data_IF_502902950204
#
_entry.id   IF_502902950204
#
_cell.length_a   1.000
_cell.length_b   1.000
_cell.length_c   1.000
_cell.angle_alpha   90.00
_cell.angle_beta   90.00
_cell.angle_gamma   90.00
#
_symmetry.space_group_name_H-M   'P 1'
#
loop_
_entity.id
_entity.type
_entity.pdbx_description
1 polymer ?
#
# COMPACT_ATOMS: atom_id res chain seq x y z
N UNK A 1 0.29 19.34 6.98
CA UNK A 1 1.39 19.42 6.27
C UNK A 1 1.63 18.29 4.96
N UNK A 2 1.93 18.64 4.32
CA UNK A 2 1.79 17.73 3.06
C UNK A 2 3.06 16.77 2.78
N UNK A 3 2.96 15.77 1.95
CA UNK A 3 3.72 14.49 1.72
C UNK A 3 5.34 15.32 1.73
N UNK A 4 5.39 16.62 0.52
CA UNK A 4 6.15 17.33 0.03
C UNK A 4 7.32 17.93 1.34
N UNK A 5 6.54 18.37 2.35
CA UNK A 5 6.85 19.00 3.38
C UNK A 5 7.99 18.07 4.28
N UNK A 6 7.34 16.98 4.46
CA UNK A 6 8.33 15.62 5.11
C UNK A 6 9.59 15.15 4.25
N UNK A 7 9.53 15.17 3.01
CA UNK A 7 10.33 14.63 2.00
C UNK A 7 11.46 15.96 2.26
N UNK A 8 11.15 16.72 1.87
CA UNK A 8 12.16 18.26 2.34
C UNK A 8 13.06 18.45 3.41
N UNK A 9 12.86 17.45 4.60
CA UNK A 9 13.60 17.21 5.64
C UNK A 9 14.75 16.04 5.57
N UNK A 10 14.89 15.68 4.21
CA UNK A 10 15.30 14.43 4.34
C UNK A 10 16.23 14.34 2.74
N UNK A 11 16.02 15.47 2.19
CA UNK A 11 16.74 15.76 0.60
C UNK A 11 17.74 17.25 0.74
N UNK A 12 18.76 16.69 0.17
CA UNK A 12 19.90 17.50 0.41
C UNK A 12 19.26 19.40 0.07
N UNK A 13 19.87 20.12 0.18
CA UNK A 13 19.40 21.61 -0.20
C UNK A 13 19.00 21.86 -1.48
N UNK A 14 20.36 21.17 -2.51
CA UNK A 14 20.39 21.49 -3.98
C UNK A 14 19.28 20.94 -4.71
N UNK A 15 18.70 20.03 -4.02
CA UNK A 15 17.27 18.88 -4.24
C UNK A 15 15.93 20.01 -4.02
N UNK A 16 15.53 20.68 -3.07
CA UNK A 16 14.78 21.22 -2.55
C UNK A 16 14.52 22.69 -3.10
N UNK A 17 15.53 22.99 -4.00
CA UNK A 17 15.31 24.21 -5.18
C UNK A 17 14.36 23.72 -6.14
N UNK A 18 14.57 21.92 -6.88
CA UNK A 18 14.21 21.36 -7.99
C UNK A 18 12.64 21.36 -7.89
N UNK A 19 12.71 20.75 -6.18
CA UNK A 19 11.13 19.98 -5.75
C UNK A 19 10.05 21.76 -5.50
N UNK A 20 10.82 22.80 -4.97
CA UNK A 20 9.86 23.80 -5.16
C UNK A 20 9.63 24.14 -6.86
N UNK A 21 10.27 24.26 -7.71
CA UNK A 21 9.93 24.37 -8.88
C UNK A 21 8.94 23.12 -9.24
N UNK A 22 9.05 22.20 -9.15
CA UNK A 22 7.76 21.23 -9.48
C UNK A 22 6.47 21.77 -8.88
N UNK A 23 6.85 21.78 -7.65
CA UNK A 23 5.59 22.12 -6.69
C UNK A 23 4.67 23.66 -7.56
N UNK A 24 5.09 24.44 -7.99
CA UNK A 24 4.90 25.59 -8.14
C UNK A 24 3.82 25.34 -9.96
N UNK A 25 4.25 24.24 -10.99
CA UNK A 25 4.11 23.72 -12.18
C UNK A 25 3.49 22.34 -12.10
N UNK A 26 3.07 21.59 -10.74
CA UNK A 26 2.34 20.44 -10.58
C UNK A 26 1.69 20.10 -9.49
N UNK A 27 0.48 20.46 -10.02
CA UNK A 27 -0.94 20.18 -8.89
C UNK A 27 -1.25 18.82 -8.70
N UNK A 28 -0.80 18.05 -7.39
CA UNK A 28 -1.12 16.54 -6.92
C UNK A 28 -2.73 17.19 -6.85
N UNK A 29 -3.85 16.15 -7.56
CA UNK A 29 -5.20 16.33 -6.59
C UNK A 29 -5.09 14.96 -6.07
N UNK A 30 -5.31 15.11 -4.70
CA UNK A 30 -5.77 14.06 -4.38
C UNK A 30 -7.39 13.91 -3.66
N UNK A 31 -8.29 13.42 -4.32
CA UNK A 31 -9.40 14.22 -4.35
C UNK A 31 -10.30 13.33 -3.34
N UNK A 32 -9.78 11.76 -3.20
CA UNK A 32 -9.74 10.95 -1.96
C UNK A 32 -8.68 10.34 -1.25
N UNK A 33 -8.40 11.31 0.07
CA UNK A 33 -7.80 11.23 1.30
C UNK A 33 -8.58 11.04 2.57
N UNK A 34 -7.56 9.98 2.99
CA UNK A 34 -8.05 10.15 4.64
C UNK A 34 -7.24 11.51 5.20
N UNK A 35 -8.13 12.00 6.15
CA UNK A 35 -7.55 13.33 7.52
C UNK A 35 -6.74 12.42 8.05
N UNK A 36 -5.03 12.64 7.81
CA UNK A 36 -4.06 11.55 8.73
C UNK A 36 -3.57 12.79 9.68
N UNK A 37 -4.01 14.11 9.84
CA UNK A 37 -4.05 14.78 10.97
C UNK A 37 -4.37 14.26 12.65
N UNK A 38 -5.41 13.35 12.78
CA UNK A 38 -6.14 12.85 13.53
C UNK A 38 -5.21 11.25 13.98
N UNK A 39 -4.05 10.76 12.85
CA UNK A 39 -3.34 10.03 12.94
C UNK A 39 -1.91 9.96 12.93
N UNK A 40 -1.53 11.43 13.48
CA UNK A 40 0.02 11.74 13.56
C UNK A 40 0.85 11.35 14.27
N UNK A 41 0.12 11.06 15.61
CA UNK A 41 1.00 10.22 16.79
C UNK A 41 1.04 8.78 16.01
N UNK A 42 -0.19 8.22 15.93
CA UNK A 42 -0.15 6.43 15.40
C UNK A 42 0.94 6.50 14.06
N UNK A 43 1.30 7.17 13.10
CA UNK A 43 2.00 7.00 11.85
C UNK A 43 3.54 7.67 12.54
N UNK A 44 3.83 8.50 13.57
CA UNK A 44 5.27 8.95 14.25
C UNK A 44 5.66 7.31 15.11
N UNK A 45 4.35 6.96 16.07
CA UNK A 45 5.15 5.56 16.95
C UNK A 45 5.17 4.58 15.94
N UNK A 46 4.88 4.32 14.87
CA UNK A 46 4.59 3.03 13.52
C UNK A 46 6.24 3.49 13.15
N UNK A 47 6.58 4.78 12.56
CA UNK A 47 7.63 4.92 12.03
C UNK A 47 9.32 5.00 12.77
N UNK A 48 8.80 5.00 14.32
CA UNK A 48 9.94 5.20 15.00
C UNK A 48 10.25 3.63 15.21
N UNK A 49 9.22 2.70 15.62
CA UNK A 49 9.35 1.15 15.88
C UNK A 49 9.70 0.70 14.97
N UNK A 50 9.55 1.00 13.16
CA UNK A 50 9.76 0.50 12.34
C UNK A 50 11.42 0.65 12.04
N UNK A 51 12.16 2.07 12.44
CA UNK A 51 13.46 2.74 11.98
C UNK A 51 14.40 2.12 13.38
N UNK A 52 13.69 1.69 14.39
CA UNK A 52 14.59 1.39 15.29
C UNK A 52 14.47 -0.29 15.74
N UNK A 53 13.38 -0.56 14.65
CA UNK A 53 13.57 -2.06 14.90
C UNK A 53 13.21 -2.55 15.94
N UNK A 54 11.88 -1.94 16.58
CA UNK A 54 10.97 -2.19 17.29
C UNK A 54 9.65 -2.72 17.68
N UNK A 55 9.17 -3.86 18.12
CA UNK A 55 8.13 -4.33 18.02
C UNK A 55 6.77 -3.47 18.89
N UNK A 56 5.60 -3.42 17.83
CA UNK A 56 4.47 -2.85 18.51
C UNK A 56 3.73 -3.91 18.75
N UNK A 57 2.47 -3.28 19.96
CA UNK A 57 1.76 -4.03 20.06
C UNK A 57 0.17 -3.05 19.71
N UNK A 58 -0.83 -3.45 19.05
CA UNK A 58 -1.58 -2.03 18.81
C UNK A 58 -3.15 -3.15 18.45
N UNK A 59 -4.18 -1.93 19.26
CA UNK A 59 -5.65 -2.73 18.84
C UNK A 59 -5.73 -2.21 17.43
N UNK A 60 -6.25 -3.49 16.75
CA UNK A 60 -6.71 -3.27 15.40
C UNK A 60 -7.93 -3.71 15.21
N UNK A 61 -8.78 -2.76 14.12
CA UNK A 61 -10.19 -3.01 13.67
C UNK A 61 -10.10 -3.85 12.14
N UNK A 62 -10.38 -4.97 12.18
CA UNK A 62 -10.96 -6.14 11.00
C UNK A 62 -12.21 -5.26 10.56
N UNK A 63 -12.27 -4.80 9.27
CA UNK A 63 -13.07 -4.89 8.52
C UNK A 63 -14.30 -6.08 8.24
N UNK A 64 -13.74 -7.24 7.87
CA UNK A 64 -14.62 -8.35 7.46
C UNK A 64 -15.25 -8.98 9.15
N UNK A 65 -14.53 -9.41 9.79
CA UNK A 65 -15.02 -9.24 11.15
C UNK A 65 -16.00 -8.47 11.80
N UNK A 66 -15.98 -7.12 11.71
CA UNK A 66 -15.90 -5.94 12.46
C UNK A 66 -15.93 -5.97 13.93
N UNK A 67 -14.41 -6.71 14.18
CA UNK A 67 -14.11 -6.80 15.56
C UNK A 67 -12.45 -6.18 15.54
N UNK A 68 -12.45 -5.33 17.06
CA UNK A 68 -11.25 -5.03 17.42
C UNK A 68 -10.36 -6.53 18.00
N UNK A 69 -9.19 -6.38 17.68
CA UNK A 69 -8.13 -7.78 17.98
C UNK A 69 -6.95 -6.78 18.14
N UNK A 70 -6.41 -7.65 19.43
CA UNK A 70 -5.07 -7.27 20.11
C UNK A 70 -4.01 -7.53 18.88
N UNK A 71 -3.01 -7.06 18.52
CA UNK A 71 -1.79 -7.16 17.54
C UNK A 71 -0.57 -6.79 18.17
N UNK A 72 0.39 -8.15 18.11
CA UNK A 72 1.77 -7.74 18.05
C UNK A 72 2.60 -7.99 16.78
N UNK A 73 2.92 -6.67 16.12
CA UNK A 73 3.27 -6.50 14.78
C UNK A 73 4.84 -6.43 14.83
N UNK A 74 6.10 -6.77 14.20
CA UNK A 74 7.27 -6.29 14.07
C UNK A 74 6.88 -5.53 12.63
N UNK A 75 6.93 -4.30 12.66
CA UNK A 75 6.98 -3.28 11.48
C UNK A 75 7.98 -3.34 10.63
N UNK A 76 7.96 -3.95 9.03
CA UNK A 76 9.27 -3.84 8.45
C UNK A 76 9.34 -2.93 7.30
N UNK A 77 8.04 -2.30 6.71
CA UNK A 77 7.48 -1.54 6.27
C UNK A 77 6.52 -0.52 6.38
N UNK A 78 6.99 0.69 5.76
CA UNK A 78 5.50 1.23 5.87
C UNK A 78 5.46 2.08 4.08
N UNK A 79 3.54 1.62 3.76
CA UNK A 79 3.50 1.89 2.53
C UNK A 79 2.85 3.25 2.20
N UNK A 80 2.49 3.88 1.08
CA UNK A 80 1.73 4.69 1.36
C UNK A 80 0.71 4.19 -0.36
N UNK A 81 0.01 4.05 -0.12
CA UNK A 81 -1.11 3.65 -1.12
C UNK A 81 -2.46 3.95 -1.67
N UNK A 82 -2.34 4.80 -3.05
CA UNK A 82 -4.01 4.92 -3.25
C UNK A 82 -4.42 5.87 -1.93
N UNK A 83 -3.95 7.60 -1.33
CA UNK A 83 -4.52 7.57 -0.25
C UNK A 83 -4.67 7.34 0.94
N UNK A 84 -3.79 6.17 1.50
CA UNK A 84 -3.58 5.17 2.40
C UNK A 84 -2.13 5.05 3.26
N UNK A 85 -1.93 5.18 3.85
CA UNK A 85 -0.74 4.62 4.45
C UNK A 85 -0.70 2.72 5.56
N UNK A 86 -0.24 2.24 5.04
CA UNK A 86 -0.42 0.33 5.44
C UNK A 86 1.28 0.59 5.98
N UNK A 87 1.20 -0.57 7.05
CA UNK A 87 2.50 -1.16 7.56
C UNK A 87 2.57 -2.35 7.10
N UNK A 88 3.60 -3.11 6.59
CA UNK A 88 3.75 -4.54 6.04
C UNK A 88 4.99 -4.83 7.18
N UNK A 89 4.28 -5.81 7.35
CA UNK A 89 4.86 -6.81 8.76
C UNK A 89 4.31 -7.82 9.32
N UNK A 90 5.42 -8.49 10.02
CA UNK A 90 5.23 -9.82 10.72
C UNK A 90 4.56 -9.53 11.77
N UNK A 91 3.04 -10.61 11.44
CA UNK A 91 2.17 -10.57 12.83
C UNK A 91 2.36 -11.92 13.45
N UNK A 92 2.83 -11.81 15.18
CA UNK A 92 2.98 -12.48 15.67
C UNK A 92 1.73 -13.87 15.90
N UNK A 93 0.35 -13.39 15.59
CA UNK A 93 -0.94 -13.71 16.18
C UNK A 93 -1.00 -14.69 14.81
N UNK A 94 -0.58 -14.17 13.82
CA UNK A 94 -1.49 -15.17 12.61
C UNK A 94 0.21 -15.97 11.81
N UNK A 95 1.64 -15.16 12.59
CA UNK A 95 2.87 -16.36 12.26
C UNK A 95 3.08 -16.05 10.57
N UNK A 96 3.12 -14.65 10.28
CA UNK A 96 3.13 -14.09 9.17
C UNK A 96 3.07 -12.72 8.76
N UNK A 97 3.62 -12.55 7.70
CA UNK A 97 3.92 -10.88 7.00
C UNK A 97 2.90 -10.90 6.71
N UNK A 98 2.13 -9.52 7.31
CA UNK A 98 0.76 -9.12 6.98
C UNK A 98 1.19 -7.67 6.85
N UNK A 99 -0.21 -6.87 5.83
CA UNK A 99 -0.62 -5.39 5.32
C UNK A 99 -2.21 -4.83 6.71
N UNK A 100 -1.27 -4.05 6.97
CA UNK A 100 -2.39 -3.18 7.79
C UNK A 100 -2.70 -1.99 7.32
N UNK A 101 -4.00 -1.26 7.43
CA UNK A 101 -4.09 -0.24 7.15
C UNK A 101 -3.93 0.86 8.59
N UNK A 102 -2.99 1.78 8.57
CA UNK A 102 -2.82 2.64 9.56
C UNK A 102 -4.52 3.32 10.51
N UNK A 103 -4.99 4.06 9.11
CA UNK A 103 -6.34 4.01 10.08
C UNK A 103 -7.25 3.18 10.95
N UNK A 104 -6.90 1.85 10.81
CA UNK A 104 -7.60 0.92 11.53
C UNK A 104 -6.92 0.61 12.78
N UNK A 105 -6.23 0.92 13.04
CA UNK A 105 -5.14 0.62 14.35
C UNK A 105 -5.75 2.15 15.36
N UNK A 106 -6.71 1.47 16.17
CA UNK A 106 -7.04 2.24 17.48
C UNK A 106 -6.03 2.46 18.54
N UNK A 107 -5.80 1.45 18.88
CA UNK A 107 -4.26 2.18 19.66
C UNK A 107 -3.08 1.47 19.42
N UNK A 108 -1.61 2.28 19.49
CA UNK A 108 -0.44 1.18 19.40
C UNK A 108 0.83 1.80 20.63
N UNK A 109 1.40 0.90 20.67
CA UNK A 109 2.38 1.05 21.90
C UNK A 109 3.62 0.52 21.27
N UNK A 110 4.75 1.00 21.23
CA UNK A 110 6.04 0.67 21.15
C UNK A 110 6.36 -0.17 21.79
N UNK A 111 6.92 -1.42 22.30
CA UNK A 111 7.77 -2.22 23.05
C UNK A 111 9.14 -2.08 22.89
N UNK A 112 9.73 -3.02 24.17
CA UNK A 112 10.90 -2.70 24.23
C UNK A 112 11.73 -3.76 23.19
N UNK A 113 10.76 -4.88 22.68
CA UNK A 113 11.25 -5.92 22.22
C UNK A 113 11.45 -5.87 20.61
N UNK A 114 12.99 -6.28 20.68
CA UNK A 114 13.82 -5.87 19.35
C UNK A 114 13.18 -6.90 17.98
N UNK A 115 13.58 -6.54 16.77
CA UNK A 115 13.43 -7.93 15.94
C UNK A 115 14.15 -7.90 14.99
N UNK A 116 14.26 -8.72 14.18
CA UNK A 116 15.21 -8.72 12.63
C UNK A 116 13.94 -9.01 11.86
N UNK A 117 14.52 -8.46 10.50
CA UNK A 117 13.56 -8.73 9.01
C UNK A 117 14.66 -10.20 8.38
N UNK A 118 13.38 -10.74 8.85
CA UNK A 118 14.10 -12.43 7.67
C UNK A 118 14.88 -12.16 6.30
N UNK A 119 16.00 -12.65 6.60
CA UNK A 119 16.92 -12.22 5.52
C UNK A 119 16.61 -12.50 4.13
N UNK A 120 15.28 -13.31 3.82
CA UNK A 120 14.65 -13.97 2.63
C UNK A 120 13.40 -12.80 2.46
N UNK A 121 13.37 -12.00 3.77
CA UNK A 121 11.96 -10.91 2.84
C UNK A 121 12.40 -9.73 2.00
N UNK A 122 11.62 -10.22 0.81
CA UNK A 122 11.47 -9.59 -0.43
C UNK A 122 10.35 -8.56 -0.13
N UNK A 123 10.43 -7.34 -0.30
CA UNK A 123 9.11 -6.52 -0.24
C UNK A 123 8.11 -6.42 -1.80
N UNK A 124 9.07 -6.53 -3.10
CA UNK A 124 8.67 -6.78 -4.24
C UNK A 124 8.09 -8.00 -4.19
N UNK A 125 8.64 -9.32 -4.19
CA UNK A 125 8.24 -10.81 -3.67
C UNK A 125 6.88 -10.82 -3.38
N UNK A 126 7.11 -9.92 -2.16
CA UNK A 126 5.48 -9.94 -1.48
C UNK A 126 4.31 -9.27 -2.06
N UNK A 127 4.71 -8.10 -2.52
CA UNK A 127 3.63 -6.73 -3.05
C UNK A 127 3.27 -8.18 -4.46
N UNK A 128 4.43 -8.65 -5.54
CA UNK A 128 4.53 -9.25 -6.79
C UNK A 128 2.95 -9.97 -6.80
N UNK A 129 2.47 -10.39 -6.03
CA UNK A 129 1.04 -10.90 -6.44
C UNK A 129 0.10 -10.00 -6.41
N UNK A 130 -0.08 -8.96 -5.66
CA UNK A 130 -1.19 -7.84 -5.05
C UNK A 130 -1.46 -6.94 -5.67
N UNK A 131 -2.83 -6.96 -6.99
CA UNK A 131 -2.90 -6.13 -7.71
C UNK A 131 -3.43 -4.77 -6.64
N UNK A 132 -3.16 -4.57 -5.54
CA UNK A 132 -3.06 -3.05 -4.78
C UNK A 132 -1.87 -3.66 -3.23
N UNK A 133 -2.43 -3.23 -2.43
CA UNK A 133 -2.03 -3.77 -1.34
C UNK A 133 -2.28 -5.38 -0.53
N UNK A 134 -3.24 -5.91 -0.67
CA UNK A 134 -3.96 -6.94 -0.18
C UNK A 134 -3.29 -8.34 -0.86
N UNK A 135 -2.67 -9.28 -0.38
CA UNK A 135 -1.88 -9.99 -0.44
C UNK A 135 -3.16 -11.42 -0.60
N UNK A 136 -3.24 -12.35 -1.45
CA UNK A 136 -4.05 -13.24 -1.21
C UNK A 136 -3.52 -14.36 -2.19
N UNK A 137 -3.72 -15.82 -2.37
CA UNK A 137 -3.26 -16.87 -3.48
C UNK A 137 -3.12 -16.09 -4.87
N UNK A 138 -1.96 -16.09 -5.65
CA UNK A 138 -2.68 -15.48 -7.09
C UNK A 138 -3.37 -16.37 -8.42
N UNK A 139 -4.44 -16.01 -8.97
CA UNK A 139 -4.97 -16.71 -9.94
C UNK A 139 -4.49 -16.11 -11.33
N UNK A 140 -4.28 -16.69 -12.35
CA UNK A 140 -4.74 -16.54 -13.54
C UNK A 140 -6.06 -15.74 -13.89
N UNK A 141 -6.48 -14.39 -14.03
CA UNK A 141 -8.03 -14.05 -14.41
C UNK A 141 -8.00 -13.35 -15.57
N UNK A 142 -8.85 -13.59 -16.39
CA UNK A 142 -9.25 -13.18 -17.65
C UNK A 142 -10.50 -12.03 -17.66
N UNK A 143 -10.23 -11.27 -17.79
CA UNK A 143 -11.28 -9.95 -18.23
C UNK A 143 -11.14 -9.12 -19.62
N UNK A 144 -12.79 -9.12 -20.21
CA UNK A 144 -13.09 -8.62 -21.44
C UNK A 144 -13.16 -7.32 -21.13
N UNK A 145 -12.66 -6.47 -21.96
CA UNK A 145 -13.21 -4.65 -21.73
C UNK A 145 -13.84 -4.24 -23.10
N UNK A 146 -14.67 -3.51 -22.84
CA UNK A 146 -15.37 -2.84 -24.27
C UNK A 146 -14.36 -2.01 -24.51
N UNK A 147 -14.88 -1.97 -26.23
CA UNK A 147 -14.34 -0.97 -27.19
C UNK A 147 -13.86 0.26 -26.44
N UNK A 148 -14.77 0.58 -25.58
CA UNK A 148 -15.10 2.09 -25.35
C UNK A 148 -13.89 2.51 -24.14
N UNK A 149 -13.78 1.37 -23.38
CA UNK A 149 -12.82 1.68 -22.29
C UNK A 149 -11.70 0.55 -22.80
N UNK A 150 -11.19 0.10 -23.58
CA UNK A 150 -9.95 -0.58 -23.92
C UNK A 150 -8.55 0.36 -23.86
N UNK A 151 -8.87 1.53 -24.82
CA UNK A 151 -7.94 2.52 -24.63
C UNK A 151 -7.02 3.15 -23.41
N UNK A 152 -8.22 3.44 -22.02
CA UNK A 152 -7.66 3.70 -20.81
C UNK A 152 -6.96 2.49 -20.09
N UNK A 153 -7.55 1.14 -20.71
CA UNK A 153 -6.97 0.29 -20.14
C UNK A 153 -5.17 -0.53 -20.42
N UNK A 154 -5.11 0.13 -22.10
CA UNK A 154 -3.85 0.13 -22.47
C UNK A 154 -2.89 0.80 -21.93
N UNK A 155 -3.41 2.34 -21.76
CA UNK A 155 -2.41 3.46 -21.24
C UNK A 155 -1.95 3.20 -20.35
N UNK A 156 -2.00 2.46 -18.89
CA UNK A 156 -1.39 2.02 -17.97
C UNK A 156 -0.41 0.39 -17.77
N UNK A 157 0.12 0.58 -17.00
CA UNK A 157 0.04 -0.74 -16.56
C UNK A 157 -0.13 -1.14 -15.36
N UNK A 158 -1.06 -1.83 -15.16
CA UNK A 158 -1.82 -2.58 -13.98
C UNK A 158 -1.31 -3.30 -12.94
N UNK A 159 -0.29 -4.29 -13.85
CA UNK A 159 0.33 -5.30 -12.67
C UNK A 159 1.19 -6.00 -13.53
N UNK A 160 2.29 -6.33 -13.23
CA UNK A 160 3.74 -6.73 -13.37
C UNK A 160 3.67 -8.01 -14.95
N UNK A 161 2.39 -8.81 -14.21
CA UNK A 161 2.11 -10.07 -14.83
C UNK A 161 0.88 -9.89 -16.41
N UNK A 162 0.73 -8.81 -16.18
CA UNK A 162 -0.15 -8.38 -17.55
C UNK A 162 0.17 -8.89 -18.42
N UNK A 163 -1.01 -8.72 -19.54
CA UNK A 163 -1.09 -9.61 -20.82
C UNK A 163 -2.50 -9.09 -21.61
N UNK A 164 -2.43 -7.92 -22.63
CA UNK A 164 -3.42 -7.67 -23.30
C UNK A 164 -3.41 -7.88 -25.11
N UNK A 165 -4.66 -8.34 -25.14
CA UNK A 165 -5.09 -9.24 -26.52
C UNK A 165 -6.18 -7.96 -26.96
N UNK A 166 -5.85 -7.54 -28.51
CA UNK A 166 -6.95 -6.54 -28.97
C UNK A 166 -7.67 -7.86 -29.24
N UNK A 167 -8.98 -7.17 -29.83
CA UNK A 167 -9.85 -8.10 -30.56
C UNK A 167 -10.50 -7.71 -32.04
N UNK A 168 -10.71 -7.85 -32.15
CA UNK A 168 -11.28 -7.64 -34.47
C UNK A 168 -12.60 -6.33 -34.08
N UNK A 169 -13.56 -6.63 -33.15
CA UNK A 169 -14.15 -5.50 -32.80
C UNK A 169 -13.62 -4.55 -31.43
N UNK A 170 -12.44 -4.25 -31.90
CA UNK A 170 -11.97 -3.22 -30.76
C UNK A 170 -12.01 -3.25 -28.91
N UNK A 171 -12.76 -4.53 -28.78
CA UNK A 171 -12.74 -4.94 -27.41
C UNK A 171 -11.24 -5.67 -27.25
N UNK A 172 -10.94 -5.72 -25.67
CA UNK A 172 -9.64 -6.43 -25.23
C UNK A 172 -9.97 -7.39 -24.12
N UNK A 173 -8.93 -8.14 -24.55
CA UNK A 173 -8.74 -9.31 -23.03
C UNK A 173 -7.54 -8.64 -22.33
N UNK A 174 -8.03 -8.63 -21.20
CA UNK A 174 -7.25 -8.46 -20.13
C UNK A 174 -6.60 -9.75 -19.40
N UNK A 175 -5.39 -9.90 -19.13
CA UNK A 175 -4.92 -11.04 -18.29
C UNK A 175 -4.05 -10.61 -17.30
N UNK A 176 -4.09 -11.58 -16.62
CA UNK A 176 -2.88 -11.14 -15.89
C UNK A 176 -2.89 -12.81 -14.10
N UNK A 177 -2.15 -12.59 -13.53
CA UNK A 177 -1.52 -13.29 -12.67
C UNK A 177 -1.29 -12.83 -11.12
N UNK A 178 -2.61 -12.45 -10.65
CA UNK A 178 -2.68 -11.73 -9.52
C UNK A 178 -3.81 -11.75 -8.21
N UNK A 179 -4.01 -12.07 -7.21
CA UNK A 179 -4.73 -12.26 -6.09
C UNK A 179 -6.13 -11.52 -6.13
N UNK A 180 -6.99 -12.81 -6.44
CA UNK A 180 -8.44 -12.26 -6.50
C UNK A 180 -8.93 -11.81 -5.15
N UNK A 181 -9.07 -10.14 -4.96
CA UNK A 181 -9.47 -9.53 -3.71
C UNK A 181 -10.18 -8.24 -3.80
N UNK A 182 -11.08 -7.63 -2.82
CA UNK A 182 -11.70 -6.23 -3.13
C UNK A 182 -11.39 -5.36 -4.14
N UNK A 183 -9.51 -5.11 -4.08
CA UNK A 183 -9.09 -3.93 -4.42
C UNK A 183 -8.89 -4.36 -6.07
N UNK A 184 -8.98 -5.77 -6.28
CA UNK A 184 -9.21 -6.20 -7.68
C UNK A 184 -10.64 -6.07 -7.96
N UNK A 185 -11.79 -6.63 -7.78
CA UNK A 185 -12.91 -6.20 -7.91
C UNK A 185 -13.49 -4.75 -7.90
N UNK A 186 -13.14 -4.21 -6.84
CA UNK A 186 -13.22 -2.55 -7.27
C UNK A 186 -12.62 -2.18 -8.26
N UNK A 187 -11.38 -2.52 -9.28
CA UNK A 187 -10.97 -1.88 -10.05
C UNK A 187 -11.96 -2.26 -11.46
N UNK A 188 -12.52 -3.65 -11.45
CA UNK A 188 -13.42 -3.84 -12.63
C UNK A 188 -14.27 -3.17 -12.96
N UNK A 189 -15.32 -2.95 -11.66
CA UNK A 189 -16.52 -2.51 -11.48
C UNK A 189 -16.53 -0.73 -11.74
#
# INVERSE_FOLDING_TARGET
ESLFQKIKTIIPPESTKFLKTVQETVFVSQKQHKQYSTFKEIINSVNDAALKRKTLEMIYFTMGRKKKTKRKVDPYRILFFNGTFYIIGYCHMRKDVRTFALDRIKLVRVTDENFVIAADFSLAEYMGAAFGVVRGMPQKIKIWFAPEIAGYIKEKNWHESQTINNQKDGSIIFQAEVSVTRELISWIM
#
